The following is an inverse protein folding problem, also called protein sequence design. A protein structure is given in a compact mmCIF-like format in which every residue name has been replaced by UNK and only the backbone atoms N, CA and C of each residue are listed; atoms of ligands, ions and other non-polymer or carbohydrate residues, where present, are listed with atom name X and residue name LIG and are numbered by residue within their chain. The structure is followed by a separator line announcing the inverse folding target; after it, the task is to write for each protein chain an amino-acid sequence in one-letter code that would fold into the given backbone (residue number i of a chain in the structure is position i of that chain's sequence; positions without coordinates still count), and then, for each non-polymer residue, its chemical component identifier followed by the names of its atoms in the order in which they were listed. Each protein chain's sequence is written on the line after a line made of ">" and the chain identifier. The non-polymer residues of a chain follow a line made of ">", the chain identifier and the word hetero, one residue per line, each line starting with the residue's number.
data_IF_181944411523
#
_entry.id   IF_181944411523
#
_cell.length_a   1.000
_cell.length_b   1.000
_cell.length_c   1.000
_cell.angle_alpha   90.00
_cell.angle_beta   90.00
_cell.angle_gamma   90.00
#
_symmetry.space_group_name_H-M   'P 1'
#
loop_
_entity.id
_entity.type
_entity.pdbx_description
1 polymer ?
#
# COMPACT_ATOMS: atom_id res chain seq x y z
N UNK A 1 -34.49 35.94 -6.12
CA UNK A 1 -33.85 35.29 -6.07
C UNK A 1 -34.31 33.92 -5.24
N UNK A 2 -34.63 33.25 -5.99
CA UNK A 2 -35.28 31.47 -5.12
C UNK A 2 -34.41 30.81 -4.78
N UNK A 3 -34.25 30.69 -3.09
CA UNK A 3 -33.59 30.17 -2.00
C UNK A 3 -33.68 28.71 -2.71
N UNK A 4 -32.40 27.55 -2.77
CA UNK A 4 -32.23 26.39 -3.11
C UNK A 4 -32.94 25.80 -1.53
N UNK A 5 -34.20 24.78 -2.30
CA UNK A 5 -34.31 23.87 -1.43
C UNK A 5 -33.60 23.10 -0.58
N UNK A 6 -33.37 23.16 0.54
CA UNK A 6 -32.53 21.86 1.51
C UNK A 6 -32.95 20.30 1.14
N UNK A 7 -32.16 19.86 1.00
CA UNK A 7 -32.60 17.99 1.03
C UNK A 7 -32.80 17.82 2.36
N UNK A 8 -34.09 17.23 2.42
CA UNK A 8 -34.05 16.39 3.72
C UNK A 8 -33.29 15.30 3.66
N UNK A 9 -32.46 15.04 4.65
CA UNK A 9 -32.02 13.64 5.19
C UNK A 9 -32.83 12.81 6.22
N UNK A 10 -33.20 11.72 5.35
CA UNK A 10 -34.03 10.83 6.26
C UNK A 10 -32.92 10.39 7.57
N UNK A 11 -33.64 9.90 8.61
CA UNK A 11 -33.44 9.48 10.00
C UNK A 11 -33.37 8.51 9.75
N UNK A 12 -32.17 7.73 10.21
CA UNK A 12 -31.96 6.31 10.34
C UNK A 12 -32.20 6.02 12.02
N UNK A 13 -33.02 4.22 11.86
CA UNK A 13 -32.91 3.66 13.24
C UNK A 13 -31.83 2.99 13.38
N UNK A 14 -30.41 2.53 14.13
CA UNK A 14 -29.96 1.47 14.15
C UNK A 14 -29.23 1.05 15.61
N UNK A 15 -29.21 0.16 15.46
CA UNK A 15 -28.66 -0.58 17.00
C UNK A 15 -27.27 -0.35 17.22
N UNK A 16 -26.96 -0.42 18.44
CA UNK A 16 -25.28 -0.25 18.89
C UNK A 16 -24.20 -0.85 18.21
N UNK A 17 -24.57 -2.16 18.42
CA UNK A 17 -24.08 -3.11 17.26
C UNK A 17 -23.98 -3.30 16.07
N UNK A 18 -24.76 -2.73 15.28
CA UNK A 18 -24.57 -1.66 13.76
C UNK A 18 -23.92 -0.95 13.43
N UNK A 19 -23.76 -0.21 14.48
CA UNK A 19 -22.97 0.94 14.58
C UNK A 19 -21.46 0.76 14.65
N UNK A 20 -21.19 -0.16 15.66
CA UNK A 20 -19.81 -1.00 15.48
C UNK A 20 -19.56 -1.57 14.19
N UNK A 21 -20.33 -2.52 13.52
CA UNK A 21 -20.46 -2.89 12.72
C UNK A 21 -19.59 -2.15 11.35
N UNK A 22 -20.55 -1.02 11.04
CA UNK A 22 -19.90 -0.07 10.20
C UNK A 22 -18.76 0.66 10.64
N UNK A 23 -18.44 0.55 11.63
CA UNK A 23 -16.86 1.01 12.18
C UNK A 23 -15.91 0.50 11.34
N UNK A 24 -16.26 -1.34 12.28
CA UNK A 24 -15.31 -2.07 11.36
C UNK A 24 -14.95 -2.51 10.46
N UNK A 25 -16.13 -2.31 9.28
CA UNK A 25 -16.15 -2.41 8.34
C UNK A 25 -15.15 -1.48 7.16
N UNK A 26 -15.64 -0.20 8.02
CA UNK A 26 -14.82 0.99 7.13
C UNK A 26 -13.49 1.22 7.23
N UNK A 27 -13.04 0.62 8.55
CA UNK A 27 -11.65 0.58 9.06
C UNK A 27 -10.88 -0.86 8.18
N UNK A 28 -11.52 -1.54 8.24
CA UNK A 28 -11.22 -2.76 7.60
C UNK A 28 -10.68 -2.53 5.98
N UNK A 29 -11.93 -2.19 5.21
CA UNK A 29 -11.90 -1.57 4.05
C UNK A 29 -10.96 -0.43 3.27
N UNK A 30 -10.75 0.64 4.79
CA UNK A 30 -9.64 1.87 4.20
C UNK A 30 -8.19 1.00 4.55
N UNK A 31 -8.35 0.16 5.32
CA UNK A 31 -7.27 -0.15 6.01
C UNK A 31 -6.72 -1.55 4.81
N UNK A 32 -7.16 -2.26 4.19
CA UNK A 32 -6.96 -2.64 3.08
C UNK A 32 -6.83 -2.03 1.54
N UNK A 33 -7.25 -1.51 1.47
CA UNK A 33 -7.33 -0.38 0.34
C UNK A 33 -5.97 0.12 0.24
N UNK A 34 -5.66 0.55 1.39
CA UNK A 34 -4.40 1.40 1.35
C UNK A 34 -3.20 0.86 1.27
N UNK A 35 -3.77 -0.28 2.07
CA UNK A 35 -2.55 -1.99 2.29
C UNK A 35 -1.88 -1.99 0.59
N UNK A 36 -3.18 -2.47 -0.07
CA UNK A 36 -3.40 -2.62 -1.77
C UNK A 36 -2.48 -1.41 -2.54
N UNK A 37 -2.49 -0.33 -2.33
CA UNK A 37 -2.54 0.82 -2.65
C UNK A 37 -0.83 0.63 -2.51
N UNK A 38 -0.40 0.70 -1.41
CA UNK A 38 0.92 0.90 -0.75
C UNK A 38 1.69 0.00 -1.80
N UNK A 39 1.55 -1.33 -1.60
CA UNK A 39 2.06 -2.41 -2.17
C UNK A 39 2.34 -2.29 -3.55
N UNK A 40 0.85 -1.62 -4.14
CA UNK A 40 1.13 -1.62 -5.85
C UNK A 40 2.10 -0.20 -5.58
N UNK A 41 2.17 0.72 -5.07
CA UNK A 41 2.92 2.05 -5.98
C UNK A 41 4.73 1.25 -5.09
N UNK A 42 5.07 0.67 -4.47
CA UNK A 42 6.24 0.10 -4.07
C UNK A 42 7.00 -0.69 -5.00
N UNK A 43 5.94 -1.55 -6.03
CA UNK A 43 6.45 -2.45 -7.31
C UNK A 43 6.42 -1.67 -8.52
N UNK A 44 5.31 -0.70 -8.72
CA UNK A 44 5.24 -0.29 -10.25
C UNK A 44 6.16 0.88 -9.97
N UNK A 45 6.38 1.56 -9.48
CA UNK A 45 7.17 2.92 -9.44
C UNK A 45 8.47 2.08 -9.91
N UNK A 46 9.44 1.37 -8.92
CA UNK A 46 10.86 0.84 -9.41
C UNK A 46 10.76 0.45 -10.57
N UNK A 47 9.92 -0.81 -11.12
CA UNK A 47 9.47 -1.61 -12.26
C UNK A 47 9.42 -0.39 -13.36
N UNK A 48 9.12 0.72 -13.44
CA UNK A 48 8.79 1.73 -14.30
C UNK A 48 10.26 2.82 -14.48
N UNK A 49 10.97 2.75 -13.17
CA UNK A 49 12.41 3.30 -13.18
C UNK A 49 13.22 2.29 -14.07
N UNK A 50 13.26 0.99 -13.82
CA UNK A 50 13.98 0.19 -14.17
C UNK A 50 13.80 -0.18 -16.02
N UNK A 51 12.30 -0.10 -15.79
CA UNK A 51 12.25 -0.09 -17.86
C UNK A 51 12.68 1.26 -18.34
N UNK A 52 12.07 2.66 -18.23
CA UNK A 52 12.81 3.82 -18.71
C UNK A 52 13.72 4.14 -18.44
N UNK A 53 14.48 4.41 -17.52
CA UNK A 53 15.49 4.34 -16.98
C UNK A 53 17.20 3.91 -16.60
N UNK A 54 16.73 2.22 -16.99
CA UNK A 54 17.88 1.38 -17.16
C UNK A 54 17.25 0.31 -18.54
N UNK A 55 16.43 0.49 -19.24
CA UNK A 55 16.22 0.26 -20.25
C UNK A 55 15.86 -1.70 -20.57
N UNK A 56 15.25 -1.71 -19.09
CA UNK A 56 14.84 -3.16 -18.90
C UNK A 56 13.67 -3.87 -19.91
N UNK A 57 13.91 -5.17 -20.73
CA UNK A 57 12.56 -5.52 -21.27
C UNK A 57 12.60 -6.72 -20.19
N UNK A 58 11.25 -6.87 -20.77
CA UNK A 58 10.48 -7.90 -20.01
C UNK A 58 11.12 -8.92 -19.24
N UNK A 59 11.95 -9.75 -19.81
CA UNK A 59 12.74 -11.00 -18.98
C UNK A 59 13.61 -10.31 -18.04
N UNK A 60 14.12 -9.30 -18.05
CA UNK A 60 14.71 -8.37 -16.62
C UNK A 60 13.72 -8.02 -15.92
N UNK A 61 12.58 -7.04 -16.13
CA UNK A 61 11.73 -7.32 -14.91
C UNK A 61 10.90 -8.23 -14.85
N UNK A 62 10.90 -9.69 -15.04
CA UNK A 62 10.24 -10.22 -14.83
C UNK A 62 11.01 -11.27 -13.71
N UNK A 63 12.28 -11.28 -13.40
CA UNK A 63 13.37 -11.25 -12.49
C UNK A 63 13.46 -10.65 -11.39
N UNK A 64 13.42 -9.51 -11.79
CA UNK A 64 13.26 -8.49 -10.37
C UNK A 64 11.75 -8.73 -9.93
N UNK A 65 10.63 -8.68 -10.89
CA UNK A 65 9.90 -8.81 -9.55
C UNK A 65 9.59 -10.37 -8.59
N UNK A 66 10.39 -11.63 -9.65
CA UNK A 66 10.41 -12.56 -8.96
C UNK A 66 10.90 -12.51 -7.33
N UNK A 67 12.07 -11.77 -7.52
CA UNK A 67 13.07 -11.66 -6.68
C UNK A 67 12.60 -10.75 -5.41
N UNK A 68 11.61 -10.04 -5.94
CA UNK A 68 10.92 -8.68 -4.93
C UNK A 68 10.18 -10.06 -4.32
N UNK A 69 9.07 -10.32 -4.92
CA UNK A 69 8.27 -11.44 -3.96
C UNK A 69 8.77 -12.58 -3.24
N UNK A 70 9.99 -13.10 -3.95
CA UNK A 70 10.47 -13.78 -2.62
C UNK A 70 10.98 -13.37 -1.50
N UNK A 71 11.45 -11.95 -1.65
CA UNK A 71 12.02 -11.05 -0.39
C UNK A 71 11.00 -10.81 0.17
N UNK A 72 10.00 -10.07 -0.26
CA UNK A 72 8.58 -9.71 0.74
C UNK A 72 7.77 -11.17 1.15
N UNK A 73 7.70 -12.25 0.89
CA UNK A 73 7.21 -13.23 0.94
C UNK A 73 8.47 -14.21 2.62
N UNK A 74 9.43 -13.33 2.87
CA UNK A 74 10.34 -13.84 3.69
C UNK A 74 10.33 -12.72 4.98
N UNK A 75 10.22 -12.04 4.75
CA UNK A 75 8.96 -11.12 5.67
C UNK A 75 7.55 -11.45 6.13
N UNK A 76 7.11 -11.64 5.47
CA UNK A 76 5.88 -12.40 5.53
C UNK A 76 5.85 -13.15 6.74
N UNK A 77 7.09 -14.11 6.42
CA UNK A 77 6.98 -15.64 7.45
C UNK A 77 8.07 -15.01 8.35
N UNK A 78 8.07 -13.79 8.52
CA UNK A 78 9.07 -13.09 10.12
C UNK A 78 10.07 -13.80 9.70
N UNK A 79 10.98 -13.70 9.28
CA UNK A 79 12.42 -13.95 8.80
C UNK A 79 13.53 -12.99 8.59
N UNK A 80 12.36 -11.82 8.49
CA UNK A 80 13.13 -10.59 7.83
C UNK A 80 12.22 -9.60 8.36
N UNK A 81 12.79 -8.46 9.25
CA UNK A 81 12.00 -6.93 9.68
C UNK A 81 12.68 -5.92 8.46
N UNK A 82 11.29 -5.20 8.24
CA UNK A 82 11.45 -4.12 7.63
C UNK A 82 12.52 -2.77 7.84
N UNK A 83 13.10 -2.79 9.28
CA UNK A 83 13.80 -2.05 9.89
C UNK A 83 15.00 -2.42 9.35
N UNK A 84 15.29 -4.30 9.62
CA UNK A 84 16.77 -4.64 9.18
C UNK A 84 17.03 -4.54 7.84
N UNK A 85 16.53 -4.23 6.62
CA UNK A 85 15.93 -4.21 5.17
C UNK A 85 16.51 -2.62 5.36
N UNK A 86 16.06 -1.77 5.88
CA UNK A 86 16.54 -0.52 5.99
C UNK A 86 17.91 -0.42 6.58
N UNK A 87 18.29 -0.80 8.00
CA UNK A 87 19.10 -0.82 8.35
C UNK A 87 20.99 -1.45 7.16
N UNK A 88 20.58 -2.45 6.68
CA UNK A 88 21.62 -3.38 5.72
C UNK A 88 21.37 -2.05 4.61
N UNK A 89 20.70 -1.51 3.78
CA UNK A 89 20.41 -1.02 2.63
C UNK A 89 21.49 0.09 3.09
N UNK A 90 21.14 0.83 4.68
CA UNK A 90 22.26 2.32 4.94
C UNK A 90 23.37 2.13 4.82
N UNK A 91 23.72 0.59 5.57
CA UNK A 91 25.06 -0.02 6.05
C UNK A 91 25.92 -0.52 4.38
N UNK A 92 25.23 -0.69 3.58
CA UNK A 92 26.07 -1.61 1.96
C UNK A 92 25.98 -0.12 0.88
N UNK A 93 25.11 0.22 0.92
CA UNK A 93 24.68 1.54 -0.27
C UNK A 93 24.72 2.66 0.49
N UNK A 94 24.55 2.99 1.61
CA UNK A 94 24.37 4.53 2.08
C UNK A 94 22.83 4.94 1.57
N UNK A 95 22.19 4.11 1.37
CA UNK A 95 20.98 4.52 0.63
C UNK A 95 20.17 4.80 2.19
N UNK A 96 19.18 5.87 1.94
CA UNK A 96 18.17 6.32 3.00
C UNK A 96 17.32 6.39 2.79
N UNK A 97 15.72 5.46 3.15
CA UNK A 97 14.66 6.01 2.71
C UNK A 97 14.16 6.45 3.77
N UNK A 98 13.67 7.86 3.59
CA UNK A 98 12.73 8.66 4.62
C UNK A 98 11.63 8.60 4.10
N UNK A 99 10.78 8.57 4.81
CA UNK A 99 9.10 8.56 4.93
C UNK A 99 8.79 9.81 4.62
N UNK A 100 7.75 10.15 3.81
CA UNK A 100 7.67 11.63 2.87
C UNK A 100 6.12 12.00 3.59
#
# INVERSE_FOLDING_TARGET
>A
MKKAKEKKVPTYLVTYDEIQNYVKQGYEKGKQESIQKATNLSLAVPLMVLHDEFGFGEKRLNKFFECYLDLYDSIDKKYLDIEDILKTLKEETGIEIVER
#
